data_IF_824552015132
#
_entry.id   IF_824552015132
#
_cell.length_a   1.000
_cell.length_b   1.000
_cell.length_c   1.000
_cell.angle_alpha   90.00
_cell.angle_beta   90.00
_cell.angle_gamma   90.00
#
_symmetry.space_group_name_H-M   'P 1'
#
loop_
_entity.id
_entity.type
_entity.pdbx_description
1 polymer ?
#
# COMPACT_ATOMS: atom_id res chain seq x y z
N UNK A 1 12.95 7.01 -73.14
CA UNK A 1 13.85 6.36 -72.31
C UNK A 1 14.52 7.54 -71.71
N UNK A 2 13.96 7.69 -70.67
CA UNK A 2 14.71 8.75 -69.56
C UNK A 2 16.20 8.44 -69.87
N UNK A 3 16.97 9.58 -70.01
CA UNK A 3 18.46 9.71 -69.83
C UNK A 3 18.51 9.49 -68.36
N UNK A 4 19.98 8.89 -68.65
CA UNK A 4 21.30 8.30 -67.30
C UNK A 4 21.52 9.42 -66.43
N UNK A 5 21.32 10.79 -67.19
CA UNK A 5 21.09 11.89 -66.40
C UNK A 5 20.09 12.39 -65.34
N UNK A 6 18.50 11.98 -65.83
CA UNK A 6 17.43 11.96 -65.09
C UNK A 6 17.00 10.92 -64.14
N UNK A 7 17.55 9.73 -64.23
CA UNK A 7 17.71 8.56 -63.46
C UNK A 7 18.51 9.03 -61.73
N UNK A 8 19.59 9.56 -62.23
CA UNK A 8 20.78 10.14 -61.32
C UNK A 8 20.40 11.21 -60.52
N UNK A 9 19.66 12.27 -61.13
CA UNK A 9 19.30 13.47 -60.54
C UNK A 9 17.75 13.00 -59.68
N UNK A 10 17.24 11.90 -59.73
CA UNK A 10 15.99 11.45 -59.11
C UNK A 10 16.48 10.43 -58.23
N UNK A 11 17.31 9.45 -58.07
CA UNK A 11 17.82 8.97 -56.97
C UNK A 11 18.99 10.06 -56.56
N UNK A 12 19.52 11.11 -56.77
CA UNK A 12 20.58 12.06 -55.59
C UNK A 12 19.33 12.92 -54.50
N UNK A 13 18.55 13.37 -55.47
CA UNK A 13 17.15 13.86 -54.80
C UNK A 13 16.44 13.08 -53.55
N UNK A 14 16.19 11.50 -54.03
CA UNK A 14 15.86 10.59 -53.13
C UNK A 14 16.62 10.10 -52.03
N UNK A 15 18.12 10.21 -52.21
CA UNK A 15 19.14 10.04 -50.92
C UNK A 15 19.21 11.52 -49.63
N UNK A 16 18.85 12.65 -50.58
CA UNK A 16 19.03 14.04 -49.60
C UNK A 16 17.55 13.99 -48.95
N UNK A 17 16.24 13.27 -49.43
CA UNK A 17 15.15 13.45 -48.51
C UNK A 17 15.33 12.51 -47.77
N UNK A 18 15.98 11.09 -47.86
CA UNK A 18 16.10 9.92 -46.86
C UNK A 18 17.25 10.30 -45.59
N UNK A 19 18.52 11.27 -46.30
CA UNK A 19 19.34 11.43 -45.16
C UNK A 19 18.49 12.71 -44.43
N UNK A 20 17.88 13.72 -44.66
CA UNK A 20 16.63 14.44 -44.36
C UNK A 20 15.79 13.85 -43.45
N UNK A 21 15.36 12.83 -43.51
CA UNK A 21 14.00 12.35 -42.67
C UNK A 21 14.89 11.60 -41.67
N UNK A 22 15.85 10.97 -42.05
CA UNK A 22 16.92 10.44 -40.88
C UNK A 22 17.59 11.37 -39.95
N UNK A 23 18.21 12.50 -40.20
CA UNK A 23 18.47 13.74 -39.49
C UNK A 23 17.09 14.38 -38.59
N UNK A 24 16.32 14.11 -38.88
CA UNK A 24 14.44 15.04 -38.80
C UNK A 24 13.84 13.47 -37.79
N UNK A 25 14.24 12.13 -37.84
CA UNK A 25 13.84 11.34 -36.67
C UNK A 25 14.76 11.48 -35.40
N UNK A 26 13.84 12.56 -34.56
CA UNK A 26 14.49 12.81 -33.09
C UNK A 26 14.64 11.03 -32.39
N UNK A 27 15.63 11.11 -32.43
CA UNK A 27 15.89 9.66 -31.62
C UNK A 27 15.42 10.18 -29.96
N UNK A 28 14.65 9.48 -29.86
CA UNK A 28 13.94 9.51 -28.26
C UNK A 28 12.45 9.74 -28.11
N UNK A 29 11.15 8.81 -29.08
CA UNK A 29 10.23 8.37 -28.43
C UNK A 29 10.07 7.08 -29.16
N UNK A 30 10.66 6.12 -28.51
CA UNK A 30 10.24 4.64 -28.61
C UNK A 30 8.63 4.73 -27.92
N UNK A 31 7.60 4.62 -28.91
CA UNK A 31 6.05 4.49 -28.18
C UNK A 31 5.87 3.36 -27.44
N UNK A 32 6.60 2.42 -27.67
CA UNK A 32 6.43 1.32 -27.13
C UNK A 32 6.78 1.05 -25.58
N UNK A 33 8.00 2.14 -25.00
CA UNK A 33 8.14 2.49 -23.71
C UNK A 33 7.11 3.28 -23.28
N UNK A 34 6.19 4.00 -23.99
CA UNK A 34 5.25 5.14 -23.45
C UNK A 34 4.06 4.28 -22.78
N UNK A 35 4.27 2.81 -22.94
CA UNK A 35 3.10 1.80 -22.42
C UNK A 35 3.87 0.82 -21.21
N UNK A 36 4.88 0.95 -20.53
CA UNK A 36 4.95 0.68 -18.94
C UNK A 36 3.90 1.14 -18.42
N UNK A 37 3.22 0.17 -17.78
CA UNK A 37 2.20 0.96 -16.75
C UNK A 37 3.13 1.87 -15.67
N UNK A 38 2.76 2.93 -15.37
CA UNK A 38 3.28 4.01 -14.38
C UNK A 38 2.82 3.01 -13.21
N UNK A 39 3.99 2.69 -12.44
CA UNK A 39 3.38 2.52 -10.98
C UNK A 39 2.78 3.26 -10.49
N UNK A 40 1.67 2.51 -10.07
CA UNK A 40 0.77 3.74 -8.73
C UNK A 40 1.76 4.03 -7.73
N UNK A 41 1.64 5.15 -8.00
CA UNK A 41 2.49 6.16 -6.05
C UNK A 41 2.16 5.68 -5.00
N UNK A 42 3.02 5.04 -4.74
CA UNK A 42 2.48 4.85 -2.83
C UNK A 42 2.32 5.80 -1.85
N UNK A 43 1.26 5.39 -1.40
CA UNK A 43 1.05 5.86 -0.18
C UNK A 43 1.54 6.62 0.94
N UNK A 44 2.57 5.93 1.32
CA UNK A 44 3.47 6.03 2.31
C UNK A 44 5.12 5.82 1.28
N UNK A 45 6.19 6.91 2.50
CA UNK A 45 7.51 6.46 1.76
C UNK A 45 8.09 5.95 2.39
N UNK A 46 7.99 4.37 3.16
CA UNK A 46 8.59 3.74 4.33
C UNK A 46 8.49 2.53 3.48
N UNK A 47 9.89 1.94 4.17
CA UNK A 47 9.33 0.38 4.00
C UNK A 47 8.82 -0.37 4.58
N UNK A 48 8.25 -1.60 4.90
CA UNK A 48 8.12 -2.50 5.99
C UNK A 48 9.16 -2.52 7.09
N UNK A 49 10.57 -2.89 7.23
CA UNK A 49 11.22 -3.03 7.85
C UNK A 49 12.00 -1.47 8.67
N UNK A 50 10.67 -0.26 8.21
CA UNK A 50 11.32 0.48 9.22
C UNK A 50 10.17 1.27 10.54
N UNK A 51 8.99 0.30 9.60
CA UNK A 51 7.62 0.08 10.64
C UNK A 51 8.38 -0.59 11.72
N UNK A 52 8.06 0.28 13.30
CA UNK A 52 8.24 -0.55 14.48
C UNK A 52 7.10 -0.73 15.46
N UNK A 53 6.34 -0.07 14.93
CA UNK A 53 5.34 0.30 15.42
C UNK A 53 3.87 0.56 14.78
N UNK A 54 2.87 -0.26 15.10
CA UNK A 54 1.63 0.34 14.30
C UNK A 54 0.40 0.75 15.44
N UNK A 55 -0.78 1.66 15.65
CA UNK A 55 -1.37 1.97 16.14
C UNK A 55 -2.76 1.85 15.52
N UNK A 56 -4.01 1.32 15.95
CA UNK A 56 -5.02 1.32 15.15
C UNK A 56 -6.59 2.17 15.82
N UNK A 57 -7.25 2.73 15.74
CA UNK A 57 -7.95 3.49 16.79
C UNK A 57 -9.78 3.61 16.14
N UNK A 58 -10.02 2.95 16.90
CA UNK A 58 -11.60 2.82 16.23
C UNK A 58 -12.61 3.69 17.22
N UNK A 59 -13.74 3.67 17.35
CA UNK A 59 -14.82 3.75 18.31
C UNK A 59 -15.24 2.67 19.06
N UNK A 60 -14.78 1.15 18.57
CA UNK A 60 -15.06 0.51 19.24
C UNK A 60 -13.73 -0.43 19.98
N UNK A 61 -13.02 0.60 19.98
CA UNK A 61 -11.56 0.17 20.14
C UNK A 61 -10.26 0.47 19.97
N UNK A 62 -9.32 -0.22 20.38
CA UNK A 62 -7.65 0.35 19.86
C UNK A 62 -6.75 -1.21 20.25
N UNK A 63 -6.20 -1.10 18.86
CA UNK A 63 -5.11 -2.25 18.58
C UNK A 63 -3.86 -1.27 18.93
N UNK A 64 -2.83 -1.67 19.52
CA UNK A 64 -1.41 -1.55 19.53
C UNK A 64 -0.44 -2.85 19.53
N UNK A 65 0.43 -2.79 18.19
CA UNK A 65 1.58 -3.37 17.87
C UNK A 65 3.14 -3.09 18.16
N UNK A 66 3.62 -3.00 18.87
CA UNK A 66 5.11 -2.59 18.89
C UNK A 66 6.23 -3.95 18.62
N UNK A 67 7.26 -3.46 17.83
CA UNK A 67 8.37 -3.98 18.18
C UNK A 67 9.48 -3.87 18.36
N UNK A 68 9.97 -4.99 19.52
CA UNK A 68 10.91 -4.90 19.88
C UNK A 68 11.97 -4.99 19.64
N UNK A 69 12.98 -4.68 20.79
CA UNK A 69 14.99 -4.71 20.54
C UNK A 69 15.33 -6.24 19.81
N UNK A 70 14.53 -7.37 20.35
CA UNK A 70 14.98 -8.16 19.56
C UNK A 70 14.15 -8.51 17.98
N UNK A 71 13.35 -7.32 17.13
CA UNK A 71 13.05 -7.96 16.46
C UNK A 71 11.34 -8.42 16.11
N UNK A 72 10.71 -8.72 17.24
CA UNK A 72 9.77 -9.66 17.29
C UNK A 72 8.56 -8.85 17.58
N UNK A 73 7.66 -9.03 17.34
CA UNK A 73 6.42 -8.11 17.49
C UNK A 73 5.48 -8.50 18.37
N UNK A 74 5.10 -7.15 19.27
CA UNK A 74 4.37 -7.70 20.53
C UNK A 74 2.98 -7.08 20.43
N UNK A 75 1.52 -7.42 20.28
CA UNK A 75 0.57 -6.92 20.93
C UNK A 75 0.33 -6.18 22.24
N UNK A 76 0.34 -5.12 22.33
CA UNK A 76 -0.05 -4.46 23.82
C UNK A 76 -1.25 -3.88 24.07
N UNK A 77 -2.15 -3.96 23.12
CA UNK A 77 -3.81 -3.51 23.38
C UNK A 77 -4.14 -4.74 22.51
N UNK A 78 -5.45 -4.83 22.35
CA UNK A 78 -6.40 -4.81 23.92
C UNK A 78 -6.12 -5.67 24.57
N UNK A 79 -5.37 -7.04 24.08
CA UNK A 79 -4.67 -7.74 25.28
C UNK A 79 -3.15 -8.08 24.50
N UNK A 80 -2.30 -7.92 26.10
CA UNK A 80 -1.14 -7.86 26.02
C UNK A 80 -0.23 -9.64 25.55
N UNK A 81 0.43 -9.54 24.66
CA UNK A 81 1.02 -11.14 24.24
C UNK A 81 1.99 -10.90 22.79
N UNK A 82 2.84 -12.00 23.11
CA UNK A 82 2.78 -12.50 21.96
C UNK A 82 2.10 -12.48 20.48
N UNK A 83 2.61 -11.66 19.60
CA UNK A 83 1.93 -11.37 18.33
C UNK A 83 2.47 -12.80 17.19
N UNK A 84 1.44 -13.29 16.57
CA UNK A 84 1.55 -13.97 15.46
C UNK A 84 2.49 -13.46 14.51
N UNK A 85 4.04 -13.68 14.19
CA UNK A 85 5.07 -12.83 13.24
C UNK A 85 4.16 -12.65 12.08
N UNK A 86 4.32 -14.27 11.39
CA UNK A 86 3.73 -14.39 10.23
C UNK A 86 2.19 -13.44 9.85
N UNK A 87 1.72 -13.31 10.67
CA UNK A 87 0.61 -12.99 10.30
C UNK A 87 0.47 -11.12 9.98
N UNK A 88 1.23 -10.49 11.21
CA UNK A 88 1.62 -9.17 11.15
C UNK A 88 2.46 -8.76 10.18
N UNK A 89 3.54 -9.43 9.74
CA UNK A 89 4.73 -9.44 8.55
C UNK A 89 3.65 -9.39 7.37
N UNK A 90 2.82 -10.15 7.30
CA UNK A 90 1.94 -10.45 6.37
C UNK A 90 0.69 -9.45 5.87
N UNK A 91 0.56 -8.45 7.29
CA UNK A 91 -0.44 -7.10 7.27
C UNK A 91 0.71 -5.97 7.11
N UNK A 92 2.05 -5.75 7.85
CA UNK A 92 2.51 -4.79 7.50
C UNK A 92 3.38 -4.49 6.22
N UNK A 93 3.61 -5.63 5.63
CA UNK A 93 4.61 -5.32 4.24
C UNK A 93 3.35 -5.17 3.19
N UNK A 94 2.19 -5.05 3.15
CA UNK A 94 1.03 -4.58 2.25
C UNK A 94 0.62 -3.45 2.41
N UNK A 95 0.72 -3.16 3.73
CA UNK A 95 0.28 -1.81 4.51
C UNK A 95 1.33 -0.58 4.00
N UNK A 96 2.57 -1.25 3.83
CA UNK A 96 3.65 0.26 3.69
C UNK A 96 4.12 0.04 2.09
N UNK A 97 3.24 -0.71 1.14
CA UNK A 97 3.26 -0.87 -0.44
C UNK A 97 2.05 -0.45 -0.52
N UNK A 98 1.23 0.54 0.38
CA UNK A 98 -0.10 0.64 -0.30
C UNK A 98 -0.15 2.21 -1.13
N UNK A 99 -0.99 1.50 -2.11
CA UNK A 99 -0.86 2.72 -3.81
C UNK A 99 -2.15 3.53 -3.41
N UNK A 100 -1.91 4.60 -3.98
CA UNK A 100 -2.91 5.52 -4.79
C UNK A 100 -3.55 5.47 -5.82
N UNK A 101 -4.81 4.78 -5.21
CA UNK A 101 -5.28 4.57 -6.53
C UNK A 101 -6.40 5.99 -7.13
N UNK A 102 -6.54 6.67 -6.75
CA UNK A 102 -6.61 8.34 -7.50
C UNK A 102 -6.68 9.02 -6.04
N UNK A 103 -6.38 10.47 -6.48
CA UNK A 103 -6.54 11.54 -5.53
C UNK A 103 -7.84 12.76 -6.46
N UNK A 104 -8.72 13.03 -4.97
CA UNK A 104 -9.70 13.46 -5.40
C UNK A 104 -9.43 15.13 -5.76
N UNK A 105 -10.06 15.43 -6.55
CA UNK A 105 -10.00 16.88 -6.65
C UNK A 105 -9.97 18.23 -5.27
N UNK A 106 -8.83 19.12 -4.94
CA UNK A 106 -9.12 20.20 -4.47
C UNK A 106 -10.42 20.75 -4.29
N UNK A 107 -10.51 21.32 -2.77
CA UNK A 107 -11.55 21.61 -2.18
C UNK A 107 -12.71 20.56 -2.03
N UNK A 108 -12.93 19.50 -2.48
CA UNK A 108 -13.71 18.47 -1.49
C UNK A 108 -14.20 18.73 0.12
N UNK A 109 -15.09 18.78 0.59
CA UNK A 109 -15.42 18.62 2.31
C UNK A 109 -14.92 17.37 2.70
N UNK A 110 -14.37 17.33 3.23
CA UNK A 110 -13.89 15.54 3.80
C UNK A 110 -15.19 15.09 4.66
N UNK A 111 -15.61 15.43 5.27
CA UNK A 111 -16.91 15.30 5.90
C UNK A 111 -17.55 14.36 4.84
N UNK A 112 -17.84 14.64 3.47
CA UNK A 112 -18.87 14.10 2.91
C UNK A 112 -17.78 12.30 2.80
N UNK A 113 -16.96 12.36 2.76
CA UNK A 113 -15.71 10.83 2.44
C UNK A 113 -15.56 10.52 4.11
N UNK A 114 -16.20 10.96 5.37
CA UNK A 114 -16.26 10.52 6.46
C UNK A 114 -14.66 9.92 7.15
N UNK A 115 -14.50 11.30 6.79
CA UNK A 115 -12.62 11.77 7.46
C UNK A 115 -12.91 13.07 8.74
N UNK A 116 -13.57 13.53 8.39
CA UNK A 116 -14.62 14.16 9.66
C UNK A 116 -15.54 14.09 10.74
N UNK A 117 -15.59 13.35 11.41
CA UNK A 117 -14.38 12.49 11.95
C UNK A 117 -14.20 11.52 10.73
N UNK A 118 -12.98 10.95 11.29
CA UNK A 118 -12.32 9.93 10.61
C UNK A 118 -13.15 8.99 11.57
N UNK A 119 -13.67 7.61 10.38
CA UNK A 119 -14.00 6.54 11.22
C UNK A 119 -13.12 5.48 12.49
N UNK A 120 -11.82 5.37 11.39
CA UNK A 120 -10.66 5.08 12.46
C UNK A 120 -9.54 5.98 12.05
N UNK A 121 -8.49 5.56 12.82
CA UNK A 121 -6.96 6.31 12.37
C UNK A 121 -5.96 4.94 12.48
N UNK A 122 -5.00 4.91 11.73
CA UNK A 122 -3.70 4.10 11.43
C UNK A 122 -2.27 4.91 12.21
N UNK A 123 -1.90 4.60 12.81
CA UNK A 123 -0.92 5.46 13.23
C UNK A 123 0.38 3.97 12.62
N UNK A 124 1.57 4.63 12.08
CA UNK A 124 2.83 4.20 12.36
C UNK A 124 3.63 4.64 12.43
N UNK A 125 4.52 4.13 13.49
CA UNK A 125 5.93 4.60 14.04
C UNK A 125 7.43 3.98 13.42
N UNK A 126 8.10 4.94 12.23
CA UNK A 126 8.90 4.41 11.94
C UNK A 126 10.08 4.65 12.47
N UNK A 127 10.59 3.90 13.97
CA UNK A 127 11.35 4.23 14.61
C UNK A 127 11.71 5.70 15.03
N UNK A 128 13.27 5.96 14.65
CA UNK A 128 13.26 7.55 15.14
C UNK A 128 12.52 8.62 14.23
N UNK A 129 11.86 8.37 13.53
CA UNK A 129 11.37 9.27 12.67
C UNK A 129 10.11 9.65 13.25
N UNK A 130 9.21 10.58 12.14
CA UNK A 130 8.03 11.17 12.75
C UNK A 130 7.04 10.20 12.58
N UNK A 131 6.03 9.97 13.28
CA UNK A 131 4.99 9.34 13.00
C UNK A 131 4.06 9.91 12.21
N UNK A 132 3.46 8.66 11.40
CA UNK A 132 2.65 8.87 9.89
C UNK A 132 1.11 8.55 10.63
N UNK A 133 0.29 9.76 10.22
CA UNK A 133 -1.06 9.40 11.07
C UNK A 133 -1.60 9.07 9.57
N UNK A 134 -2.63 7.69 9.02
CA UNK A 134 -4.20 7.62 8.05
C UNK A 134 -4.86 7.84 8.67
N UNK A 135 -5.74 8.49 8.14
CA UNK A 135 -7.16 9.07 8.82
C UNK A 135 -7.97 8.15 7.39
N UNK A 136 -8.98 7.32 7.90
CA UNK A 136 -9.76 6.46 7.18
C UNK A 136 -11.36 6.46 7.69
N UNK A 137 -11.72 7.34 6.20
CA UNK A 137 -13.07 7.20 5.63
C UNK A 137 -14.23 6.08 5.50
N UNK A 138 -15.15 6.64 4.52
CA UNK A 138 -16.13 5.70 4.08
C UNK A 138 -15.67 4.74 3.29
N UNK A 139 -15.85 3.80 2.65
CA UNK A 139 -15.73 3.24 1.04
C UNK A 139 -16.34 3.95 0.13
N UNK A 140 -15.18 3.69 -1.00
CA UNK A 140 -16.49 4.18 -2.16
C UNK A 140 -17.30 3.23 -2.57
N UNK A 141 -18.38 3.95 -3.66
CA UNK A 141 -18.95 3.43 -3.98
C UNK A 141 -19.55 1.84 -4.45
N UNK A 142 -17.94 1.14 -4.86
CA UNK A 142 -18.38 -0.32 -5.27
C UNK A 142 -17.77 -1.43 -4.31
N UNK A 143 -17.31 -0.67 -2.86
CA UNK A 143 -16.99 -1.38 -1.82
C UNK A 143 -15.33 -1.67 -1.80
N UNK A 144 -14.94 -1.78 -2.63
CA UNK A 144 -13.23 -1.84 -3.01
C UNK A 144 -12.34 -1.24 -2.36
N UNK A 145 -12.41 0.09 -2.32
CA UNK A 145 -11.35 1.00 -1.55
C UNK A 145 -12.08 1.94 -0.54
N UNK A 146 -11.02 2.99 0.15
CA UNK A 146 -11.47 3.60 1.27
C UNK A 146 -11.00 5.28 0.83
N UNK A 147 -11.79 5.55 1.18
CA UNK A 147 -11.23 7.43 1.52
C UNK A 147 -9.97 7.26 2.12
N UNK A 148 -9.27 7.93 2.34
CA UNK A 148 -8.19 8.35 3.08
C UNK A 148 -7.34 9.46 3.26
N UNK A 149 -7.11 10.21 4.06
CA UNK A 149 -5.93 11.58 4.10
C UNK A 149 -4.87 11.13 4.84
N UNK A 150 -4.23 11.60 4.37
CA UNK A 150 -2.51 11.68 5.68
C UNK A 150 -2.61 12.57 6.26
N UNK A 151 -2.52 13.04 8.04
CA UNK A 151 -3.12 13.54 9.24
C UNK A 151 -1.72 14.64 8.70
N UNK A 152 -2.49 16.01 8.28
CA UNK A 152 -1.88 17.26 8.25
C UNK A 152 -1.45 17.38 6.81
N UNK A 153 -2.25 16.78 5.82
CA UNK A 153 -2.46 17.23 4.64
C UNK A 153 -4.27 17.68 4.13
N UNK A 154 -4.02 17.86 2.94
CA UNK A 154 -5.65 18.23 2.63
C UNK A 154 -5.83 17.59 1.66
N UNK A 155 -5.28 16.50 1.03
CA UNK A 155 -5.76 15.61 -0.45
C UNK A 155 -6.24 14.73 0.29
N UNK A 156 -7.44 14.18 -0.04
CA UNK A 156 -8.12 13.17 0.14
C UNK A 156 -8.04 12.31 -0.97
N UNK A 157 -7.41 10.39 -0.63
CA UNK A 157 -7.20 9.43 -1.35
C UNK A 157 -8.07 8.41 -1.43
N UNK A 158 -7.97 7.60 -2.56
CA UNK A 158 -8.50 6.60 -2.50
C UNK A 158 -7.36 5.27 -2.55
N UNK A 159 -7.92 4.76 -1.96
CA UNK A 159 -6.94 3.19 -1.74
C UNK A 159 -8.16 2.05 -1.55
N UNK A 160 -7.42 0.70 -2.05
CA UNK A 160 -7.61 -0.57 -1.70
C UNK A 160 -7.96 -0.76 0.08
N UNK A 161 -8.91 -1.16 0.06
CA UNK A 161 -9.82 -1.03 1.77
C UNK A 161 -9.27 -2.53 2.18
N UNK A 162 -8.44 -3.33 1.90
CA UNK A 162 -8.23 -4.58 2.25
C UNK A 162 -6.99 -4.89 3.20
N UNK A 163 -6.35 -4.15 3.03
CA UNK A 163 -5.14 -4.45 3.98
C UNK A 163 -5.16 -3.49 5.38
N UNK A 164 -6.42 -1.74 5.53
CA UNK A 164 -6.88 -1.14 6.11
C UNK A 164 -7.97 -1.57 7.24
N UNK A 165 -8.63 -2.45 5.98
CA UNK A 165 -9.66 -3.38 6.69
C UNK A 165 -9.37 -4.41 7.22
N UNK A 166 -8.22 -5.26 7.05
CA UNK A 166 -7.51 -6.45 7.76
C UNK A 166 -7.10 -5.81 9.53
N UNK A 167 -6.67 -4.65 9.73
CA UNK A 167 -5.96 -3.95 10.87
C UNK A 167 -7.12 -3.67 11.48
N UNK A 168 -7.96 -3.00 11.07
CA UNK A 168 -9.25 -2.84 11.97
C UNK A 168 -9.71 -3.92 12.48
N UNK A 169 -9.73 -5.15 11.85
CA UNK A 169 -10.46 -6.29 12.09
C UNK A 169 -9.97 -6.96 13.39
N UNK A 170 -8.79 -6.88 13.37
CA UNK A 170 -7.27 -7.11 14.19
C UNK A 170 -7.60 -6.62 15.63
N UNK A 171 -8.24 -5.67 15.91
CA UNK A 171 -9.04 -4.93 17.41
C UNK A 171 -9.97 -5.99 18.33
N UNK A 172 -10.85 -6.57 16.99
CA UNK A 172 -11.90 -7.46 17.40
C UNK A 172 -10.99 -9.09 17.70
N UNK A 173 -10.01 -9.27 16.87
CA UNK A 173 -9.39 -10.71 16.59
C UNK A 173 -7.80 -9.92 16.42
N UNK A 174 -7.22 -10.06 18.07
CA UNK A 174 -6.00 -10.08 17.96
C UNK A 174 -5.28 -11.11 18.00
N UNK A 175 -4.10 -10.40 17.02
CA UNK A 175 -3.05 -11.49 16.14
C UNK A 175 -1.86 -12.33 17.38
N UNK A 176 -2.75 -12.70 18.11
CA UNK A 176 -1.97 -13.52 19.13
C UNK A 176 -1.40 -15.12 18.73
N UNK A 177 -0.22 -15.33 18.98
CA UNK A 177 -0.02 -16.77 19.35
C UNK A 177 -1.11 -17.68 20.21
N UNK A 178 -1.85 -18.70 19.43
CA UNK A 178 -2.55 -19.28 20.15
C UNK A 178 -1.71 -19.82 21.89
N UNK A 179 -2.23 -19.69 22.69
CA UNK A 179 -1.62 -20.41 23.71
C UNK A 179 -2.11 -22.10 23.67
N UNK A 180 -1.15 -22.76 23.59
CA UNK A 180 -1.61 -24.05 23.64
C UNK A 180 -2.40 -24.48 24.56
N UNK A 181 -3.56 -25.15 24.55
CA UNK A 181 -4.57 -25.47 25.96
C UNK A 181 -4.11 -26.51 26.60
N UNK A 182 -4.07 -26.22 27.80
CA UNK A 182 -3.14 -26.90 28.48
C UNK A 182 -3.81 -29.12 28.47
N UNK A 183 -3.11 -29.56 27.99
CA UNK A 183 -3.16 -31.07 27.29
C UNK A 183 -4.24 -31.88 28.80
N UNK A 184 -5.76 -31.72 28.65
CA UNK A 184 -6.15 -33.00 29.44
C UNK A 184 -5.40 -33.65 30.11
N UNK A 185 -4.48 -33.87 30.95
CA UNK A 185 -4.10 -35.30 31.32
C UNK A 185 -5.24 -36.12 31.57
N UNK A 186 -5.12 -37.02 30.29
CA UNK A 186 -6.19 -38.39 30.51
C UNK A 186 -6.10 -39.03 31.88
N UNK A 187 -7.17 -38.64 32.08
CA UNK A 187 -7.00 -39.46 33.88
C UNK A 187 -7.19 -41.01 33.50
N UNK A 188 -5.64 -41.89 34.02
CA UNK A 188 -5.51 -43.01 33.43
C UNK A 188 -7.23 -43.68 34.15
N UNK A 189 -7.59 -44.26 32.97
CA UNK A 189 -8.88 -45.27 33.53
C UNK A 189 -8.10 -46.55 34.59
N UNK A 190 -8.53 -46.93 35.53
CA UNK A 190 -8.19 -48.15 36.56
C UNK A 190 -8.45 -49.26 35.50
N UNK A 191 -7.49 -50.28 35.39
CA UNK A 191 -8.04 -51.24 34.91
C UNK A 191 -8.45 -52.49 36.17
N UNK A 192 -9.61 -52.86 36.23
CA UNK A 192 -10.29 -53.70 36.97
C UNK A 192 -9.61 -54.95 36.76
N UNK A 193 -8.77 -55.42 38.16
CA UNK A 193 -8.12 -56.74 38.11
C UNK A 193 -9.27 -57.75 38.04
#
# INVERSE_FOLDING_TARGET
MPSARVALAVFAGFLVLLAAALLLRRPGANPELALLPTAAPALLALGPADITGVEVSTAEGKLVLSKGNDGLWRVESPVSGEANQALIEDTIGPLAALTISRTLPQGVAPAEYGLEPPLFTVALNPGAAKQVVIEVGAYNPDSTKRYVRLRGTSDILLVFSYQLDRLSGMIVDPPLVPTAAPEATRAATPQPQ
#
